data_IF_542765319739
#
_entry.id   IF_542765319739
#
_cell.length_a   1.000
_cell.length_b   1.000
_cell.length_c   1.000
_cell.angle_alpha   90.00
_cell.angle_beta   90.00
_cell.angle_gamma   90.00
#
_symmetry.space_group_name_H-M   'P 1'
#
loop_
_entity.id
_entity.type
_entity.pdbx_description
1 polymer ?
#
# COMPACT_ATOMS: atom_id res chain seq x y z
N UNK A 1 -5.85 -34.11 -4.24
CA UNK A 1 -6.32 -33.12 -3.23
C UNK A 1 -7.57 -32.25 -3.46
N UNK A 2 -8.77 -33.10 -2.46
CA UNK A 2 -10.41 -32.20 -2.94
C UNK A 2 -9.83 -31.19 -2.03
N UNK A 3 -9.94 -29.66 -2.93
CA UNK A 3 -9.47 -28.41 -2.55
C UNK A 3 -10.92 -28.33 -1.69
N UNK A 4 -10.90 -27.68 -0.32
CA UNK A 4 -12.25 -27.62 0.21
C UNK A 4 -13.03 -26.36 -0.73
N UNK A 5 -13.98 -26.29 -1.39
CA UNK A 5 -14.67 -25.61 -2.37
C UNK A 5 -14.94 -24.03 -1.13
N UNK A 6 -15.46 -24.29 0.22
CA UNK A 6 -15.20 -22.99 0.96
C UNK A 6 -14.21 -22.49 1.24
N UNK A 7 -12.93 -22.90 1.33
CA UNK A 7 -11.47 -22.33 1.31
C UNK A 7 -11.11 -21.31 0.18
N UNK A 8 -11.96 -22.11 -1.27
CA UNK A 8 -11.32 -21.81 -2.64
C UNK A 8 -12.43 -20.26 -2.44
N UNK A 9 -13.38 -20.37 -2.11
CA UNK A 9 -14.16 -19.17 -2.25
C UNK A 9 -14.15 -18.05 -1.17
N UNK A 10 -13.68 -18.10 0.20
CA UNK A 10 -13.02 -17.46 1.07
C UNK A 10 -11.71 -16.75 0.13
N UNK A 11 -11.07 -17.50 -0.25
CA UNK A 11 -9.55 -16.52 -1.01
C UNK A 11 -10.08 -15.53 -2.02
N UNK A 12 -11.17 -15.94 -2.63
CA UNK A 12 -11.77 -15.14 -3.77
C UNK A 12 -12.35 -14.00 -3.73
N UNK A 13 -12.43 -13.60 -1.97
CA UNK A 13 -13.26 -12.04 -1.98
C UNK A 13 -12.59 -11.31 -1.02
N UNK A 14 -11.86 -11.69 -0.36
CA UNK A 14 -10.89 -10.69 0.38
C UNK A 14 -9.99 -9.94 -0.62
N UNK A 15 -9.99 -10.22 -2.15
CA UNK A 15 -9.47 -9.67 -2.80
C UNK A 15 -10.00 -9.12 -4.08
N UNK A 16 -11.63 -9.32 -4.26
CA UNK A 16 -12.57 -8.53 -4.86
C UNK A 16 -12.31 -7.38 -4.60
N UNK A 17 -12.24 -6.65 -3.09
CA UNK A 17 -12.81 -5.98 -2.76
C UNK A 17 -11.03 -4.91 -2.48
N UNK A 18 -9.89 -5.18 -3.05
CA UNK A 18 -9.45 -4.86 -3.31
C UNK A 18 -8.54 -4.82 -4.94
N UNK A 19 -9.34 -5.60 -5.52
CA UNK A 19 -8.83 -5.65 -7.08
C UNK A 19 -9.14 -4.90 -7.91
N UNK A 20 -10.35 -4.01 -7.71
CA UNK A 20 -10.89 -2.82 -8.62
C UNK A 20 -10.29 -1.57 -8.83
N UNK A 21 -9.53 -1.09 -10.33
CA UNK A 21 -9.56 0.00 -10.33
C UNK A 21 -8.10 0.36 -11.12
N UNK A 22 -8.84 0.19 -12.78
CA UNK A 22 -7.52 0.49 -13.72
C UNK A 22 -8.49 0.80 -15.18
N UNK A 23 -8.54 2.39 -15.02
CA UNK A 23 -8.91 2.53 -16.24
C UNK A 23 -7.73 4.04 -16.37
N UNK A 24 -7.15 3.96 -17.49
CA UNK A 24 -6.57 5.51 -18.24
C UNK A 24 -7.15 6.68 -17.68
N UNK A 25 -6.82 6.99 -16.62
CA UNK A 25 -7.22 7.95 -15.90
C UNK A 25 -6.14 8.75 -17.01
N UNK A 26 -6.85 9.38 -18.27
CA UNK A 26 -5.97 10.39 -18.78
C UNK A 26 -6.51 11.59 -17.85
N UNK A 27 -5.66 12.38 -16.89
CA UNK A 27 -5.76 13.68 -16.65
C UNK A 27 -6.05 14.92 -17.60
N UNK A 28 -7.15 15.00 -17.85
CA UNK A 28 -6.82 16.36 -19.45
C UNK A 28 -5.66 17.36 -18.22
N UNK A 29 -4.98 18.17 -19.69
CA UNK A 29 -3.64 19.10 -19.36
C UNK A 29 -4.55 20.25 -18.74
N UNK A 30 -4.08 20.65 -17.59
CA UNK A 30 -4.34 21.98 -17.28
C UNK A 30 -3.64 22.69 -17.79
N UNK A 31 -3.76 23.85 -18.32
CA UNK A 31 -2.77 24.84 -19.08
C UNK A 31 -1.53 25.21 -18.08
N UNK A 32 -0.43 24.69 -17.82
CA UNK A 32 0.83 24.97 -17.14
C UNK A 32 0.69 26.38 -16.47
N UNK A 33 1.03 26.24 -14.92
CA UNK A 33 1.03 26.98 -14.55
C UNK A 33 2.84 27.31 -15.07
N UNK A 34 3.46 28.78 -15.34
CA UNK A 34 4.52 28.96 -15.54
C UNK A 34 5.70 28.96 -14.30
N UNK A 35 6.12 27.60 -14.37
CA UNK A 35 7.47 27.46 -13.96
C UNK A 35 8.21 28.73 -13.13
N UNK A 36 7.97 29.30 -12.02
CA UNK A 36 8.72 30.11 -11.65
C UNK A 36 10.56 29.81 -12.15
N UNK A 37 11.21 31.04 -12.79
CA UNK A 37 12.85 30.58 -13.22
C UNK A 37 13.45 31.03 -12.31
N UNK A 38 13.49 29.66 -11.09
CA UNK A 38 15.16 29.60 -10.90
C UNK A 38 16.26 30.13 -11.84
N UNK A 39 16.85 30.89 -11.68
CA UNK A 39 18.35 31.50 -12.48
C UNK A 39 19.13 30.34 -12.28
N UNK A 40 19.14 29.32 -12.08
CA UNK A 40 20.85 28.50 -12.33
C UNK A 40 19.74 27.20 -13.22
N UNK A 41 21.05 26.99 -14.55
CA UNK A 41 21.34 26.06 -15.29
C UNK A 41 21.27 24.76 -14.45
N UNK A 42 19.86 23.79 -13.74
CA UNK A 42 20.33 22.56 -13.56
C UNK A 42 21.31 21.77 -14.41
N UNK A 43 21.95 21.22 -14.55
CA UNK A 43 22.94 20.30 -15.37
C UNK A 43 22.05 19.48 -15.65
N UNK A 44 21.89 19.16 -16.42
CA UNK A 44 21.09 18.04 -17.15
C UNK A 44 21.74 16.43 -16.72
N UNK A 45 21.65 15.91 -15.79
CA UNK A 45 22.85 14.59 -15.24
C UNK A 45 22.16 13.37 -16.70
N UNK A 46 23.50 13.19 -17.31
CA UNK A 46 23.03 12.14 -18.17
C UNK A 46 22.68 10.63 -17.27
N UNK A 47 21.59 9.93 -17.83
CA UNK A 47 21.27 8.65 -17.69
C UNK A 47 22.45 7.83 -17.68
N UNK A 48 22.71 6.75 -16.37
CA UNK A 48 23.67 5.69 -16.64
C UNK A 48 23.62 4.54 -17.71
N UNK A 49 24.57 4.48 -18.91
CA UNK A 49 24.54 3.56 -19.36
C UNK A 49 24.46 2.06 -19.32
N UNK A 50 24.67 1.82 -17.93
CA UNK A 50 24.52 0.35 -17.91
C UNK A 50 22.97 0.05 -17.43
N UNK A 51 22.58 1.08 -16.79
CA UNK A 51 20.96 1.24 -16.54
C UNK A 51 20.41 0.84 -17.79
N UNK A 52 20.40 1.81 -18.69
CA UNK A 52 19.83 2.33 -19.95
C UNK A 52 20.17 0.83 -20.61
N UNK A 53 21.07 0.00 -20.91
CA UNK A 53 21.39 -1.27 -21.05
C UNK A 53 20.45 -2.50 -20.61
N UNK A 54 20.32 -2.34 -19.17
CA UNK A 54 19.71 -3.49 -18.62
C UNK A 54 18.24 -3.45 -19.13
N UNK A 55 17.30 -2.08 -18.64
CA UNK A 55 16.42 -1.54 -19.33
C UNK A 55 15.74 -2.27 -20.50
N UNK A 56 16.51 -2.12 -21.83
CA UNK A 56 16.41 -2.26 -22.69
C UNK A 56 16.61 -3.91 -23.02
N UNK A 57 17.42 -4.78 -21.94
CA UNK A 57 17.55 -6.20 -21.90
C UNK A 57 16.29 -6.83 -21.36
N UNK A 58 15.69 -6.18 -20.10
CA UNK A 58 14.75 -6.34 -19.31
C UNK A 58 13.64 -6.02 -20.10
N UNK A 59 12.75 -5.74 -20.97
CA UNK A 59 12.14 -5.27 -21.80
C UNK A 59 12.10 -6.00 -22.87
N UNK A 60 13.21 -6.86 -23.69
CA UNK A 60 13.37 -7.80 -24.77
C UNK A 60 13.27 -9.40 -23.95
N UNK A 61 12.77 -9.15 -22.56
CA UNK A 61 12.51 -10.79 -22.01
C UNK A 61 10.86 -10.83 -22.21
N UNK A 62 10.82 -12.34 -22.71
CA UNK A 62 9.83 -13.33 -22.65
C UNK A 62 8.44 -13.24 -21.38
N UNK A 63 9.44 -12.98 -20.64
CA UNK A 63 8.77 -12.90 -19.57
C UNK A 63 7.79 -11.46 -18.48
N UNK A 64 8.39 -10.59 -19.56
CA UNK A 64 7.76 -9.18 -19.19
C UNK A 64 6.09 -9.37 -19.90
N UNK A 65 5.28 -9.94 -20.74
CA UNK A 65 4.10 -10.38 -20.72
C UNK A 65 3.79 -11.13 -19.63
N UNK A 66 4.06 -12.10 -19.12
CA UNK A 66 3.50 -13.01 -17.69
C UNK A 66 3.96 -12.47 -16.35
N UNK A 67 4.42 -10.94 -16.25
CA UNK A 67 4.79 -10.67 -15.06
C UNK A 67 3.95 -9.16 -15.46
N UNK A 68 3.21 -9.37 -16.23
CA UNK A 68 2.46 -7.75 -16.99
C UNK A 68 2.76 -6.88 -15.94
N UNK A 69 4.03 -6.13 -16.62
CA UNK A 69 5.16 -5.46 -16.69
C UNK A 69 4.41 -3.90 -17.55
N UNK A 70 4.38 -2.63 -16.41
CA UNK A 70 3.70 -2.07 -17.44
C UNK A 70 5.12 -0.72 -17.31
N UNK A 71 5.88 -1.10 -16.43
CA UNK A 71 6.78 -0.04 -16.63
C UNK A 71 8.06 -0.33 -15.29
N UNK A 72 9.32 -0.13 -15.67
CA UNK A 72 10.22 -0.01 -14.45
C UNK A 72 11.14 1.61 -14.84
N UNK A 73 10.64 2.21 -13.45
CA UNK A 73 12.11 3.42 -13.55
C UNK A 73 12.96 3.21 -12.53
N UNK A 74 14.21 3.94 -12.74
CA UNK A 74 15.43 3.67 -11.67
C UNK A 74 15.96 5.43 -11.49
N UNK A 75 16.34 5.52 -10.57
CA UNK A 75 16.78 6.80 -9.86
C UNK A 75 18.11 5.78 -9.25
N UNK A 76 19.79 7.27 -9.37
CA UNK A 76 20.87 6.52 -9.39
C UNK A 76 21.50 8.10 -8.99
N UNK A 77 22.34 7.87 -7.23
CA UNK A 77 23.13 9.20 -7.13
C UNK A 77 23.86 9.29 -8.33
N UNK A 78 23.99 10.45 -9.01
CA UNK A 78 24.88 11.14 -9.90
C UNK A 78 24.73 10.91 -10.91
N UNK A 79 23.31 10.52 -11.27
CA UNK A 79 22.56 10.07 -12.31
C UNK A 79 21.21 10.76 -12.45
N UNK A 80 21.29 11.25 -14.33
CA UNK A 80 19.99 10.79 -14.36
C UNK A 80 18.70 9.86 -14.60
N UNK A 81 17.27 10.23 -14.12
CA UNK A 81 16.65 8.94 -14.02
C UNK A 81 16.45 8.13 -15.62
N UNK A 82 16.63 6.81 -15.20
CA UNK A 82 16.53 5.52 -16.55
C UNK A 82 14.60 5.32 -16.22
N UNK A 83 14.42 4.97 -17.63
CA UNK A 83 12.91 3.99 -17.19
C UNK A 83 12.32 3.39 -19.04
N UNK A 84 12.14 2.61 -18.81
CA UNK A 84 11.02 1.95 -19.59
C UNK A 84 10.07 1.79 -19.40
N UNK A 85 9.08 1.91 -20.27
CA UNK A 85 7.51 2.11 -20.96
C UNK A 85 6.88 1.00 -21.44
N UNK A 86 6.07 0.21 -21.27
CA UNK A 86 5.45 -0.85 -22.02
C UNK A 86 4.28 -1.06 -22.35
N UNK A 87 3.91 -1.79 -22.76
CA UNK A 87 2.03 -2.09 -23.35
C UNK A 87 1.60 -0.78 -23.64
N UNK A 88 2.10 0.21 -24.25
CA UNK A 88 1.60 1.62 -24.51
C UNK A 88 1.23 2.12 -23.57
N UNK A 89 1.82 2.10 -22.42
CA UNK A 89 2.04 3.02 -20.91
C UNK A 89 3.02 3.94 -21.43
N UNK A 90 2.80 5.25 -20.81
CA UNK A 90 3.85 6.66 -20.99
C UNK A 90 4.49 6.80 -19.81
N UNK A 91 4.88 7.99 -19.13
CA UNK A 91 5.88 8.63 -18.09
C UNK A 91 4.21 9.52 -17.34
N UNK A 92 3.03 9.43 -18.27
CA UNK A 92 1.72 10.04 -17.71
C UNK A 92 0.82 9.56 -17.20
N UNK A 93 1.32 7.79 -17.34
CA UNK A 93 -0.02 7.04 -17.19
C UNK A 93 0.05 6.73 -15.53
N UNK A 94 -1.02 6.98 -15.15
CA UNK A 94 -1.23 6.54 -13.79
C UNK A 94 -1.50 5.60 -13.35
N UNK A 95 -0.82 4.73 -12.30
CA UNK A 95 -1.16 3.47 -12.19
C UNK A 95 -1.59 3.30 -10.68
N UNK A 96 -2.70 2.34 -10.21
CA UNK A 96 -3.33 2.10 -8.73
C UNK A 96 -2.00 1.39 -7.69
N UNK A 97 -1.43 2.16 -6.80
CA UNK A 97 -0.96 1.75 -6.25
C UNK A 97 -1.16 0.86 -5.12
N UNK A 98 -2.17 0.01 -4.99
CA UNK A 98 -2.50 -0.78 -3.98
C UNK A 98 -1.64 -0.84 -2.85
N UNK A 99 -1.42 -1.53 -2.32
CA UNK A 99 -0.47 -1.22 -0.83
C UNK A 99 0.80 -0.57 -1.03
N UNK A 100 1.58 -0.40 -1.31
CA UNK A 100 2.04 1.00 -1.90
C UNK A 100 1.91 2.09 -1.23
N UNK A 101 0.35 2.23 -1.25
CA UNK A 101 -0.57 3.57 -0.52
C UNK A 101 0.13 3.63 1.03
N UNK A 102 0.15 2.46 1.81
CA UNK A 102 0.44 3.01 3.19
C UNK A 102 1.56 3.46 3.49
N UNK A 103 2.40 2.95 3.08
CA UNK A 103 4.06 4.05 3.22
C UNK A 103 4.13 5.46 2.92
N UNK A 104 2.51 5.89 1.92
CA UNK A 104 2.55 7.18 2.30
C UNK A 104 1.99 7.71 3.18
N UNK A 105 0.45 6.94 3.84
CA UNK A 105 -0.06 7.14 4.79
C UNK A 105 0.71 6.95 5.94
N UNK A 106 1.57 6.17 6.02
CA UNK A 106 2.69 6.61 7.22
C UNK A 106 3.28 7.89 7.22
N UNK A 107 4.19 8.53 6.35
CA UNK A 107 4.65 9.26 6.32
C UNK A 107 3.42 10.55 6.79
N UNK A 108 2.27 10.52 6.12
CA UNK A 108 1.39 11.46 6.74
C UNK A 108 1.34 11.51 8.43
N UNK A 109 1.54 10.28 8.67
CA UNK A 109 1.22 10.42 10.25
C UNK A 109 2.96 10.44 11.28
N UNK A 110 3.91 10.47 10.02
CA UNK A 110 5.15 10.98 10.84
C UNK A 110 4.97 11.92 10.64
N UNK A 111 5.04 12.98 9.68
CA UNK A 111 4.66 14.56 9.54
C UNK A 111 4.05 14.92 10.85
N UNK A 112 2.77 14.36 11.19
CA UNK A 112 1.97 14.90 11.58
C UNK A 112 1.86 14.55 13.38
N UNK A 113 2.41 13.79 13.45
CA UNK A 113 3.57 13.70 14.85
C UNK A 113 4.45 14.32 15.07
N UNK A 114 5.28 14.48 14.40
CA UNK A 114 6.31 15.66 14.40
C UNK A 114 5.90 17.14 15.13
N UNK A 115 4.50 17.59 14.11
CA UNK A 115 3.86 18.58 14.37
C UNK A 115 3.63 18.24 15.72
N UNK A 116 3.51 17.66 16.44
CA UNK A 116 2.63 17.27 17.81
C UNK A 116 0.78 17.11 17.92
N UNK A 117 0.48 16.80 16.51
CA UNK A 117 -0.75 16.88 16.10
C UNK A 117 -1.25 15.11 17.20
N UNK A 118 -0.79 14.53 17.20
CA UNK A 118 -0.81 13.54 18.22
C UNK A 118 0.57 12.35 18.21
N UNK A 119 0.60 11.05 19.02
CA UNK A 119 1.67 10.60 19.35
C UNK A 119 1.34 9.21 19.25
N UNK A 120 2.84 8.33 18.82
CA UNK A 120 2.23 7.15 18.52
C UNK A 120 1.99 6.12 19.65
N UNK A 121 2.12 6.63 21.12
CA UNK A 121 1.36 5.73 22.05
C UNK A 121 0.09 6.40 22.04
N UNK A 122 -0.20 7.21 21.53
CA UNK A 122 -2.06 7.68 21.79
C UNK A 122 -2.86 6.47 21.74
N UNK A 123 -3.44 5.98 22.58
CA UNK A 123 -4.51 5.27 22.36
C UNK A 123 -5.87 5.23 21.25
N UNK A 124 -5.81 4.16 20.44
CA UNK A 124 -7.22 3.87 19.46
C UNK A 124 -8.27 4.43 20.15
N UNK A 125 -9.09 3.24 21.18
CA UNK A 125 -9.79 3.18 21.36
C UNK A 125 -10.65 4.30 21.95
N UNK A 126 -10.22 5.36 22.35
CA UNK A 126 -10.62 6.76 22.73
C UNK A 126 -11.35 7.60 21.41
N UNK A 127 -10.94 7.46 20.18
CA UNK A 127 -11.07 8.09 18.84
C UNK A 127 -12.22 7.29 18.14
N UNK A 128 -13.22 6.05 18.62
CA UNK A 128 -14.21 4.82 18.56
C UNK A 128 -14.79 4.45 19.08
N UNK A 129 -15.37 5.87 20.04
CA UNK A 129 -16.00 5.00 21.26
C UNK A 129 -17.22 3.79 21.23
N UNK A 130 -18.01 4.39 20.05
CA UNK A 130 -18.82 3.90 19.86
C UNK A 130 -18.79 2.13 19.28
N UNK A 131 -17.82 1.89 17.96
CA UNK A 131 -17.87 1.07 17.64
C UNK A 131 -16.71 0.30 18.90
N UNK A 132 -16.08 0.89 19.60
CA UNK A 132 -15.08 0.22 20.76
C UNK A 132 -16.52 -0.63 21.72
N UNK A 133 -17.22 0.19 22.20
CA UNK A 133 -18.97 -0.20 22.81
C UNK A 133 -19.22 -1.34 22.21
N UNK A 134 -19.40 -1.51 21.15
CA UNK A 134 -20.48 -2.21 20.26
C UNK A 134 -19.66 -3.40 20.32
N UNK A 135 -18.27 -3.66 19.91
CA UNK A 135 -17.43 -4.63 20.00
C UNK A 135 -17.13 -5.28 21.60
N UNK A 136 -17.15 -4.54 22.05
CA UNK A 136 -16.77 -5.03 23.92
C UNK A 136 -18.22 -5.38 24.18
N UNK A 137 -19.29 -5.13 23.58
CA UNK A 137 -20.84 -5.38 24.39
C UNK A 137 -20.66 -7.00 23.16
N UNK A 138 -20.65 -7.04 22.58
CA UNK A 138 -20.60 -8.67 21.31
C UNK A 138 -19.55 -9.41 22.02
N UNK A 139 -18.59 -9.12 22.45
CA UNK A 139 -17.52 -9.88 23.47
C UNK A 139 -18.02 -10.36 24.72
N UNK A 140 -19.00 -9.71 25.42
CA UNK A 140 -19.34 -10.10 26.63
C UNK A 140 -20.82 -10.76 26.58
N UNK A 141 -21.49 -10.58 25.45
CA UNK A 141 -22.41 -11.58 25.16
C UNK A 141 -22.11 -12.75 24.33
N UNK A 142 -20.94 -13.05 24.01
CA UNK A 142 -20.28 -14.72 23.05
C UNK A 142 -20.51 -15.69 24.02
N UNK A 143 -21.31 -16.60 23.35
CA UNK A 143 -21.33 -17.79 24.19
C UNK A 143 -20.51 -18.39 24.48
N UNK A 144 -19.41 -17.98 23.03
CA UNK A 144 -18.29 -19.07 22.45
C UNK A 144 -16.73 -18.70 23.07
N UNK A 145 -17.08 -18.01 24.12
CA UNK A 145 -15.59 -17.68 24.96
C UNK A 145 -15.51 -17.45 26.20
N UNK A 146 -14.46 -18.20 26.51
CA UNK A 146 -14.66 -17.94 28.40
C UNK A 146 -14.65 -16.88 28.62
N UNK A 147 -14.25 -16.37 30.07
CA UNK A 147 -14.53 -15.35 31.06
C UNK A 147 -12.73 -14.89 30.55
N UNK A 148 -11.73 -15.68 30.85
CA UNK A 148 -10.67 -15.35 30.51
C UNK A 148 -10.25 -14.60 29.06
N UNK A 149 -10.79 -14.91 28.15
CA UNK A 149 -10.76 -14.22 26.82
C UNK A 149 -11.05 -13.49 26.56
N UNK A 150 -12.70 -13.05 26.77
CA UNK A 150 -13.25 -12.09 27.11
C UNK A 150 -12.74 -10.96 27.60
N UNK A 151 -12.10 -11.29 28.77
CA UNK A 151 -11.51 -10.03 29.45
C UNK A 151 -10.22 -9.70 28.82
N UNK A 152 -9.65 -10.99 28.24
CA UNK A 152 -8.29 -10.31 27.32
C UNK A 152 -8.50 -9.82 26.23
N UNK A 153 -9.59 -9.94 25.29
CA UNK A 153 -9.99 -9.07 23.89
C UNK A 153 -10.59 -7.78 24.66
N UNK A 154 -11.15 -7.55 25.66
CA UNK A 154 -11.86 -6.15 25.85
C UNK A 154 -9.87 -5.15 26.46
N UNK A 155 -9.14 -5.79 27.21
CA UNK A 155 -7.88 -4.89 27.49
C UNK A 155 -7.12 -5.00 26.14
N UNK A 156 -7.20 -6.34 25.02
CA UNK A 156 -6.44 -6.00 24.17
C UNK A 156 -6.83 -4.54 23.00
N UNK A 157 -8.59 -4.33 23.17
CA UNK A 157 -9.19 -3.15 22.19
C UNK A 157 -8.22 -2.21 23.34
N UNK A 158 -8.34 -1.64 24.37
CA UNK A 158 -7.72 -0.72 25.42
C UNK A 158 -6.26 -0.98 25.37
N UNK A 159 -5.60 -1.61 25.20
CA UNK A 159 -4.67 -1.38 25.07
C UNK A 159 -3.57 -0.97 23.26
N UNK A 160 -4.61 -0.76 22.56
CA UNK A 160 -4.56 -0.42 21.04
C UNK A 160 -3.40 1.03 21.08
N UNK A 161 -2.90 1.07 20.77
CA UNK A 161 -1.91 2.31 20.21
C UNK A 161 -2.20 2.99 18.15
N UNK A 162 -1.71 3.88 18.43
CA UNK A 162 -1.33 4.14 16.69
C UNK A 162 0.14 3.64 16.18
N UNK A 163 1.18 3.28 17.42
CA UNK A 163 2.06 2.51 17.01
C UNK A 163 1.85 1.12 16.37
N UNK A 164 0.78 0.33 16.90
CA UNK A 164 0.24 -1.28 16.73
C UNK A 164 -0.37 -0.77 15.58
N UNK A 165 -0.58 0.06 14.96
CA UNK A 165 -1.29 0.13 13.47
C UNK A 165 -0.36 0.61 12.61
N UNK A 166 0.92 1.30 12.70
CA UNK A 166 1.85 1.37 11.74
C UNK A 166 2.73 0.07 11.81
N UNK A 167 2.81 -0.76 12.52
CA UNK A 167 3.49 -2.31 12.68
C UNK A 167 2.51 -3.45 12.13
N UNK A 168 1.85 -3.13 12.10
CA UNK A 168 0.72 -4.57 11.55
C UNK A 168 0.86 -5.29 12.73
N UNK A 169 0.39 -4.75 14.20
CA UNK A 169 0.56 -5.75 15.59
C UNK A 169 -0.64 -5.37 16.09
N UNK A 170 -1.17 -5.40 15.66
CA UNK A 170 -2.87 -4.53 16.15
C UNK A 170 -3.52 -5.81 17.12
N UNK A 171 -2.93 -6.88 16.95
CA UNK A 171 -3.84 -7.73 17.99
C UNK A 171 -4.88 -8.69 17.51
N UNK A 172 -4.94 -8.34 16.02
CA UNK A 172 -5.88 -9.75 14.94
C UNK A 172 -4.47 -10.24 14.65
N UNK A 173 -4.99 -12.09 14.84
CA UNK A 173 -4.14 -13.05 14.27
C UNK A 173 -4.98 -13.54 12.61
N UNK A 174 -5.98 -12.69 11.90
CA UNK A 174 -6.08 -12.74 11.03
C UNK A 174 -6.33 -11.33 10.42
N UNK A 175 -6.25 -11.72 9.14
CA UNK A 175 -6.67 -10.38 8.57
C UNK A 175 -8.04 -9.95 8.48
N UNK A 176 -8.52 -8.91 8.86
CA UNK A 176 -10.19 -8.13 8.97
C UNK A 176 -10.75 -8.05 7.68
N UNK A 177 -9.57 -7.75 6.59
CA UNK A 177 -9.74 -7.56 5.03
C UNK A 177 -10.76 -8.53 4.61
N UNK A 178 -9.51 -9.67 4.79
CA UNK A 178 -9.88 -10.93 4.19
C UNK A 178 -10.75 -11.77 4.43
N UNK A 179 -11.22 -11.64 5.63
CA UNK A 179 -12.34 -11.89 6.65
C UNK A 179 -13.85 -11.64 5.79
N UNK A 180 -13.89 -9.98 5.92
CA UNK A 180 -15.18 -9.77 6.09
C UNK A 180 -15.55 -9.34 4.13
N UNK A 181 -14.32 -9.21 3.74
CA UNK A 181 -14.54 -8.96 2.07
C UNK A 181 -15.16 -10.77 1.68
N UNK A 182 -14.70 -11.59 2.14
CA UNK A 182 -15.03 -13.04 1.71
C UNK A 182 -16.45 -13.51 2.43
N UNK A 183 -17.18 -12.62 3.38
CA UNK A 183 -18.37 -12.83 4.45
C UNK A 183 -19.49 -11.91 3.11
N UNK A 184 -19.47 -11.06 2.89
CA UNK A 184 -19.92 -10.23 2.06
C UNK A 184 -20.26 -10.36 1.00
N UNK A 185 -19.19 -10.85 -0.14
CA UNK A 185 -19.09 -11.90 -1.21
C UNK A 185 -20.02 -12.97 -1.98
N UNK A 186 -19.86 -13.83 -0.34
CA UNK A 186 -20.75 -15.04 0.15
C UNK A 186 -22.17 -14.92 0.26
N UNK A 187 -22.51 -13.74 0.85
CA UNK A 187 -23.56 -13.47 1.11
C UNK A 187 -24.44 -12.82 0.13
N UNK A 188 -23.75 -11.92 -1.23
CA UNK A 188 -24.49 -11.81 -1.68
C UNK A 188 -23.48 -11.48 -3.44
N UNK A 189 -22.81 -12.78 -3.63
CA UNK A 189 -22.18 -12.28 -5.04
C UNK A 189 -21.98 -10.90 -6.40
N UNK A 190 -23.54 -11.38 -6.52
CA UNK A 190 -23.65 -10.21 -7.66
C UNK A 190 -23.54 -9.46 -7.16
N UNK A 191 -24.63 -8.58 -5.95
CA UNK A 191 -24.17 -7.20 -5.16
C UNK A 191 -22.60 -6.77 -5.24
N UNK A 192 -21.95 -8.25 -4.89
CA UNK A 192 -20.51 -7.45 -4.36
C UNK A 192 -20.16 -6.91 -5.51
N UNK A 193 -20.03 -7.74 -7.44
CA UNK A 193 -19.83 -7.63 -8.43
C UNK A 193 -20.30 -6.50 -8.76
N UNK A 194 -21.87 -5.55 -8.64
CA UNK A 194 -22.23 -4.26 -9.01
C UNK A 194 -21.15 -3.47 -8.68
N UNK A 195 -20.34 -3.57 -7.22
CA UNK A 195 -19.67 -2.39 -6.60
C UNK A 195 -18.24 -2.26 -7.34
N UNK A 196 -17.88 -3.68 -8.44
CA UNK A 196 -16.61 -3.59 -9.11
C UNK A 196 -16.75 -2.28 -10.34
N UNK A 197 -15.62 -2.23 -10.23
CA UNK A 197 -15.70 -1.13 -11.87
C UNK A 197 -14.18 -1.26 -12.09
N UNK A 198 -13.61 -0.93 -13.57
CA UNK A 198 -11.94 -0.42 -14.03
C UNK A 198 -11.67 0.74 -13.20
N UNK A 199 -12.28 1.48 -12.57
CA UNK A 199 -12.02 2.86 -11.83
C UNK A 199 -11.53 2.70 -10.38
N UNK A 200 -12.58 1.37 -9.91
CA UNK A 200 -12.37 1.07 -8.47
C UNK A 200 -13.28 0.49 -7.60
N UNK A 201 -13.54 -0.13 -6.29
CA UNK A 201 -14.32 -0.59 -5.64
C UNK A 201 -15.20 0.56 -5.34
N UNK A 202 -15.98 0.66 -4.80
CA UNK A 202 -17.15 1.50 -4.15
C UNK A 202 -17.36 0.98 -3.30
N UNK A 203 -16.27 0.86 -2.14
CA UNK A 203 -16.26 -0.02 -0.60
C UNK A 203 -17.18 1.40 -0.06
N UNK A 204 -17.65 2.39 -0.51
CA UNK A 204 -18.33 3.23 0.87
C UNK A 204 -20.03 2.77 0.38
N UNK A 205 -20.38 2.43 -0.93
CA UNK A 205 -21.65 2.36 -1.40
C UNK A 205 -21.66 0.50 -0.86
N UNK A 206 -20.95 -0.45 -0.85
CA UNK A 206 -20.87 -1.76 -0.44
C UNK A 206 -20.20 -1.59 1.01
N UNK A 207 -20.20 -0.85 1.96
CA UNK A 207 -20.74 -0.80 3.34
C UNK A 207 -21.46 -0.53 3.91
N UNK A 208 -22.23 0.14 3.15
CA UNK A 208 -24.10 1.11 3.19
C UNK A 208 -24.69 -0.13 3.16
N UNK A 209 -24.95 -0.61 2.19
CA UNK A 209 -25.26 -1.97 1.07
C UNK A 209 -25.41 -3.32 2.71
N UNK A 210 -24.15 -3.19 3.38
CA UNK A 210 -24.30 -3.82 4.23
C UNK A 210 -24.77 -3.66 6.11
N UNK A 211 -25.11 -2.16 5.98
CA UNK A 211 -25.55 -1.31 7.26
C UNK A 211 -24.18 -1.51 7.88
N UNK A 212 -23.02 -1.44 7.54
CA UNK A 212 -21.86 -1.10 8.61
C UNK A 212 -20.48 -0.28 7.91
N UNK A 213 -19.79 0.04 8.76
CA UNK A 213 -18.27 1.09 8.53
C UNK A 213 -17.37 0.08 8.41
N UNK A 214 -16.26 0.78 8.04
CA UNK A 214 -15.14 0.61 8.09
C UNK A 214 -14.49 0.09 9.40
N UNK A 215 -14.56 1.50 10.07
CA UNK A 215 -14.34 0.78 11.77
C UNK A 215 -14.83 -0.04 12.75
N UNK A 216 -16.15 -0.45 11.92
CA UNK A 216 -17.19 -1.28 12.72
C UNK A 216 -16.41 -2.31 12.54
N UNK A 217 -15.93 -2.86 11.64
CA UNK A 217 -15.67 -4.24 10.70
C UNK A 217 -14.29 -4.60 11.46
N UNK A 218 -13.62 -3.49 11.44
CA UNK A 218 -12.21 -3.23 12.32
C UNK A 218 -12.36 -3.98 14.09
N UNK A 219 -12.91 -3.44 14.62
CA UNK A 219 -13.37 -3.47 16.03
C UNK A 219 -14.16 -4.44 16.17
N UNK A 220 -15.12 -5.25 15.71
CA UNK A 220 -15.44 -6.64 15.50
C UNK A 220 -14.97 -7.81 15.20
N UNK A 221 -13.96 -7.55 14.47
CA UNK A 221 -12.99 -8.53 14.25
C UNK A 221 -12.24 -9.07 15.95
N UNK A 222 -11.87 -10.13 16.20
CA UNK A 222 -11.40 -10.84 17.34
C UNK A 222 -9.95 -10.26 17.67
N UNK A 223 -9.85 -9.11 18.77
CA UNK A 223 -8.12 -9.22 19.67
C UNK A 223 -7.64 -10.07 20.24
N UNK A 224 -7.12 -11.70 19.56
CA UNK A 224 -6.87 -12.50 19.85
C UNK A 224 -5.62 -12.70 20.11
N UNK A 225 -4.61 -11.83 20.29
CA UNK A 225 -2.77 -11.34 20.35
C UNK A 225 -2.99 -9.88 21.32
N UNK A 226 -2.45 -9.72 22.28
CA UNK A 226 -1.93 -8.51 22.61
C UNK A 226 -1.44 -7.92 21.71
N UNK A 227 -1.53 -6.45 21.33
CA UNK A 227 -1.58 -5.66 20.83
C UNK A 227 0.40 -5.43 20.86
N UNK A 228 1.08 -5.34 19.72
CA UNK A 228 2.78 -5.13 19.47
C UNK A 228 3.10 -6.85 19.52
N UNK A 229 2.50 -8.54 19.64
CA UNK A 229 3.10 -9.39 19.78
C UNK A 229 3.14 -9.64 18.40
N UNK A 230 1.94 -10.01 17.99
CA UNK A 230 1.57 -10.37 16.75
C UNK A 230 1.72 -9.85 15.26
N UNK A 231 2.51 -10.18 14.43
CA UNK A 231 2.25 -9.56 13.26
C UNK A 231 1.20 -9.46 12.32
N UNK A 232 0.14 -9.33 11.75
CA UNK A 232 -0.66 -9.49 10.95
C UNK A 232 -0.96 -8.58 10.37
N UNK A 233 -0.72 -8.88 8.76
CA UNK A 233 -0.89 -7.90 7.47
C UNK A 233 -2.44 -7.32 7.61
N UNK A 234 -2.47 -6.14 8.14
CA UNK A 234 -4.27 -5.32 7.58
C UNK A 234 -4.00 -4.46 7.29
N UNK A 235 -5.15 -4.26 6.14
CA UNK A 235 -5.29 -3.03 5.40
C UNK A 235 -6.65 -1.91 5.98
N UNK A 236 -7.40 -2.62 7.05
CA UNK A 236 -8.55 -1.86 7.75
C UNK A 236 -7.45 -0.84 8.74
N UNK A 237 -6.20 -1.56 9.24
CA UNK A 237 -5.25 -0.99 10.39
C UNK A 237 -5.11 0.15 9.59
N UNK A 238 -4.38 0.68 8.34
CA UNK A 238 -4.14 1.28 7.91
C UNK A 238 -5.15 2.67 7.35
N UNK A 239 -6.44 1.94 7.09
CA UNK A 239 -7.24 2.85 6.90
C UNK A 239 -7.88 3.69 8.34
N UNK A 240 -7.83 3.25 9.51
CA UNK A 240 -7.84 3.32 10.97
C UNK A 240 -7.07 4.61 10.80
N UNK A 241 -5.62 4.47 10.54
CA UNK A 241 -4.38 5.07 10.68
C UNK A 241 -5.02 6.89 10.07
N UNK A 242 -5.44 6.18 9.10
CA UNK A 242 -6.24 7.46 7.54
C UNK A 242 -7.24 8.61 8.73
N UNK A 243 -8.16 7.59 9.10
CA UNK A 243 -9.35 8.40 9.81
C UNK A 243 -8.87 9.03 11.06
N UNK A 244 -7.95 8.03 11.96
CA UNK A 244 -7.14 9.13 13.28
C UNK A 244 -6.56 10.36 12.67
N UNK A 245 -6.00 10.22 11.78
CA UNK A 245 -4.73 11.27 11.27
C UNK A 245 -5.90 12.45 10.59
N UNK A 246 -7.23 12.31 10.02
CA UNK A 246 -7.94 12.99 9.87
C UNK A 246 -9.02 13.51 11.55
N UNK A 247 -9.24 12.93 12.45
CA UNK A 247 -9.68 13.13 13.35
C UNK A 247 -8.97 14.09 14.17
N UNK A 248 -7.48 13.79 14.34
CA UNK A 248 -6.34 14.50 15.20
C UNK A 248 -6.42 15.76 14.07
N UNK A 249 -6.37 16.23 13.01
CA UNK A 249 -5.41 17.41 12.33
C UNK A 249 -6.73 17.85 11.72
N UNK A 250 -7.53 17.69 11.76
CA UNK A 250 -8.95 18.09 10.39
C UNK A 250 -8.80 18.18 9.18
N UNK A 251 -8.01 17.58 8.65
CA UNK A 251 -7.44 17.47 7.66
C UNK A 251 -6.97 15.99 6.90
N UNK A 252 -7.73 15.58 5.39
CA UNK A 252 -7.43 14.08 4.83
C UNK A 252 -6.29 13.71 4.26
N UNK A 253 -5.55 12.79 4.89
CA UNK A 253 -4.19 12.24 4.29
C UNK A 253 -4.21 12.82 2.75
N UNK A 254 -4.71 12.68 1.56
CA UNK A 254 -4.58 12.87 1.07
C UNK A 254 -3.87 14.41 0.15
N UNK A 255 -5.31 15.12 0.74
CA UNK A 255 -4.68 16.87 1.15
C UNK A 255 -3.68 17.59 1.51
N UNK A 256 -3.15 16.38 2.74
CA UNK A 256 -2.28 16.71 3.09
C UNK A 256 -1.19 16.74 2.71
N UNK A 257 -0.63 15.40 2.40
CA UNK A 257 0.18 15.25 1.43
C UNK A 257 0.48 15.58 0.16
N UNK A 258 -0.55 16.30 -0.70
CA UNK A 258 -0.43 16.88 -1.56
C UNK A 258 0.19 17.99 -1.52
N UNK A 259 -0.39 18.97 -0.43
CA UNK A 259 0.70 20.30 0.08
C UNK A 259 2.15 20.00 0.54
N UNK A 260 2.16 18.83 1.56
CA UNK A 260 4.04 18.50 2.09
C UNK A 260 4.95 17.81 0.80
N UNK A 261 4.25 17.12 0.32
CA UNK A 261 5.13 16.49 -0.28
C UNK A 261 4.70 16.39 -1.83
N UNK A 262 3.67 15.90 -2.55
CA UNK A 262 3.24 15.98 -4.20
C UNK A 262 3.94 17.45 -4.95
N UNK A 263 3.14 18.41 -3.98
CA UNK A 263 3.52 19.56 -4.42
C UNK A 263 4.63 20.36 -4.27
N UNK A 264 5.75 19.82 -2.99
CA UNK A 264 6.79 20.28 -3.44
C UNK A 264 8.03 19.97 -3.94
N UNK A 265 7.64 18.08 -4.52
CA UNK A 265 8.37 17.64 -5.46
C UNK A 265 8.21 17.97 -6.70
N UNK A 266 6.99 18.54 -7.09
CA UNK A 266 6.50 19.09 -8.40
C UNK A 266 5.65 18.14 -9.41
N UNK A 267 5.01 17.16 -8.67
CA UNK A 267 4.29 16.65 -8.98
C UNK A 267 2.41 16.62 -9.06
N UNK A 268 1.85 16.09 -9.79
CA UNK A 268 0.42 16.57 -9.63
C UNK A 268 -0.33 16.06 -9.04
N UNK A 269 -1.38 16.53 -8.32
CA UNK A 269 -2.24 16.35 -7.34
C UNK A 269 -2.86 14.37 -8.18
N UNK A 270 -2.41 13.56 -6.73
CA UNK A 270 -3.29 12.33 -7.27
C UNK A 270 -4.36 12.19 -6.83
N UNK A 271 -4.77 11.27 -7.73
CA UNK A 271 -6.08 10.16 -7.55
C UNK A 271 -6.07 9.45 -6.36
N UNK A 272 -6.62 9.71 -5.33
CA UNK A 272 -6.61 8.99 -4.55
C UNK A 272 -8.48 8.42 -3.15
N UNK A 273 -8.32 7.20 -3.15
CA UNK A 273 -10.14 7.13 -3.11
C UNK A 273 -10.36 7.18 -1.79
N UNK A 274 -11.25 7.59 -1.60
CA UNK A 274 -12.05 8.02 -0.03
C UNK A 274 -13.10 6.55 0.46
N UNK A 275 -13.35 6.58 0.95
CA UNK A 275 -14.52 5.67 2.53
C UNK A 275 -14.80 6.35 3.43
N UNK A 276 -16.32 6.63 2.73
CA UNK A 276 -17.07 7.32 3.86
C UNK A 276 -16.21 9.00 3.95
N UNK A 277 -16.23 9.71 3.41
CA UNK A 277 -15.04 11.07 3.60
C UNK A 277 -13.65 10.84 4.26
N UNK A 278 -13.39 9.80 3.82
CA UNK A 278 -11.93 9.60 4.78
C UNK A 278 -11.09 9.02 3.88
N UNK A 279 -9.84 9.23 3.41
CA UNK A 279 -8.76 8.90 2.66
C UNK A 279 -8.38 7.33 2.62
N UNK A 280 -8.54 6.52 1.90
CA UNK A 280 -7.89 5.03 1.62
C UNK A 280 -7.00 5.07 2.07
N UNK A 281 -6.34 4.60 3.46
CA UNK A 281 -5.10 5.26 3.51
C UNK A 281 -4.60 3.27 3.20
N UNK A 282 -4.96 2.34 3.33
CA UNK A 282 -5.08 1.49 2.97
C UNK A 282 -4.22 0.72 1.48
N UNK A 283 -4.84 1.56 0.31
CA UNK A 283 -4.96 1.38 -1.04
C UNK A 283 -5.40 2.94 -1.53
N UNK A 284 -5.41 2.49 -2.99
CA UNK A 284 -6.65 3.86 -3.18
C UNK A 284 -6.08 4.51 -3.94
N UNK A 285 -4.43 5.09 -3.79
CA UNK A 285 -3.93 6.00 -4.34
C UNK A 285 -2.87 5.59 -6.16
N UNK A 286 -3.67 6.83 -6.81
CA UNK A 286 -2.92 6.45 -8.14
C UNK A 286 -2.01 7.38 -8.38
N UNK A 287 -0.04 6.52 -9.21
CA UNK A 287 0.69 7.45 -9.18
C UNK A 287 0.90 7.21 -10.53
N UNK A 288 2.02 7.92 -11.44
CA UNK A 288 3.08 7.31 -12.45
C UNK A 288 4.18 6.82 -12.15
N UNK A 289 4.23 6.30 -12.47
CA UNK A 289 6.43 5.57 -12.36
C UNK A 289 7.33 6.47 -11.71
N UNK A 290 7.27 7.59 -12.34
CA UNK A 290 7.88 8.86 -11.86
C UNK A 290 7.44 9.18 -10.44
N UNK A 291 6.32 9.31 -10.33
CA UNK A 291 6.34 9.70 -9.40
C UNK A 291 6.50 8.86 -8.18
N UNK A 292 6.20 7.64 -8.12
CA UNK A 292 6.78 6.37 -7.12
C UNK A 292 8.35 6.72 -6.94
N UNK A 293 9.30 6.95 -8.39
CA UNK A 293 10.40 7.09 -8.02
C UNK A 293 10.96 8.26 -7.79
N UNK A 294 10.32 9.74 -7.83
CA UNK A 294 10.62 10.43 -7.08
C UNK A 294 10.04 10.67 -5.41
N UNK A 295 9.35 9.84 -5.23
CA UNK A 295 8.66 9.54 -3.74
C UNK A 295 9.97 8.46 -2.88
N UNK A 296 10.41 7.85 -3.88
CA UNK A 296 11.51 6.54 -3.47
C UNK A 296 12.72 7.53 -3.35
N UNK A 297 13.34 8.28 -4.15
CA UNK A 297 14.18 9.04 -3.67
C UNK A 297 14.09 10.04 -2.39
N UNK A 298 12.89 10.61 -2.13
CA UNK A 298 12.96 11.50 -1.33
C UNK A 298 13.42 10.77 0.33
N UNK A 299 12.45 9.03 0.20
CA UNK A 299 12.85 8.15 1.04
C UNK A 299 14.37 7.96 1.35
N UNK A 300 14.93 7.66 0.05
CA UNK A 300 16.06 7.49 0.38
C UNK A 300 17.19 8.27 0.52
N UNK A 301 16.85 9.48 0.80
CA UNK A 301 17.72 10.96 0.90
C UNK A 301 17.41 11.37 2.61
N UNK A 302 16.20 10.57 3.52
CA UNK A 302 16.50 10.71 4.23
C UNK A 302 15.30 11.76 4.69
N UNK A 303 14.37 12.31 3.50
CA UNK A 303 13.49 12.97 3.69
C UNK A 303 13.66 14.24 3.23
N UNK A 304 14.92 14.79 2.34
CA UNK A 304 15.37 15.55 1.97
C UNK A 304 14.95 15.79 0.81
N UNK A 305 14.67 17.01 0.27
CA UNK A 305 14.39 17.54 -0.82
C UNK A 305 14.96 18.74 -0.77
N UNK A 306 15.79 18.79 -2.05
CA UNK A 306 16.92 20.12 -1.65
C UNK A 306 17.19 20.60 -0.42
N UNK A 307 16.85 21.86 0.34
CA UNK A 307 17.51 22.16 1.29
C UNK A 307 16.34 22.05 2.46
N UNK A 308 14.87 21.64 2.04
CA UNK A 308 13.69 20.95 2.76
C UNK A 308 13.82 19.78 3.43
N UNK A 309 13.54 19.78 4.71
CA UNK A 309 13.16 18.72 4.99
C UNK A 309 11.84 18.29 4.86
N UNK A 310 11.12 17.39 4.23
CA UNK A 310 9.73 17.06 3.83
C UNK A 310 9.26 16.17 5.18
N UNK A 311 10.04 15.31 4.79
CA UNK A 311 9.24 13.92 6.14
C UNK A 311 10.75 13.95 7.27
N UNK A 312 9.93 13.81 8.51
CA UNK A 312 11.05 14.08 9.50
C UNK A 312 12.27 13.33 9.69
N UNK A 313 13.49 13.37 9.53
CA UNK A 313 14.28 12.41 9.53
C UNK A 313 14.18 11.02 10.69
N UNK A 314 13.84 11.62 12.15
CA UNK A 314 14.14 10.41 12.96
C UNK A 314 12.70 9.69 12.98
N UNK A 315 11.89 10.50 12.49
CA UNK A 315 10.47 9.67 12.20
C UNK A 315 11.01 7.98 10.75
N UNK A 316 11.86 8.77 9.85
CA UNK A 316 11.94 7.91 8.44
C UNK A 316 13.05 6.68 8.89
N UNK A 317 13.99 7.10 10.08
CA UNK A 317 14.66 6.22 10.31
C UNK A 317 14.13 4.98 10.97
N UNK A 318 13.03 5.15 12.07
CA UNK A 318 12.72 4.48 12.24
C UNK A 318 11.69 3.70 11.33
N UNK A 319 10.66 4.27 11.07
CA UNK A 319 10.29 3.57 9.84
C UNK A 319 10.53 2.52 8.43
N UNK A 320 12.15 2.97 8.33
CA UNK A 320 13.03 2.09 7.58
C UNK A 320 13.25 0.73 8.34
N UNK A 321 13.49 0.70 9.55
CA UNK A 321 13.89 0.26 10.22
C UNK A 321 13.10 -1.38 10.13
N UNK A 322 13.40 -2.60 10.73
CA UNK A 322 12.97 -3.53 11.43
C UNK A 322 11.81 -3.37 12.56
N UNK A 323 10.46 -3.14 12.28
CA UNK A 323 10.21 -3.06 14.09
C UNK A 323 9.06 -4.43 14.44
N UNK A 324 8.95 -4.78 13.75
CA UNK A 324 8.17 -6.45 13.81
C UNK A 324 8.97 -7.21 12.46
N UNK A 325 9.45 -8.42 13.38
CA UNK A 325 9.66 -9.88 12.37
C UNK A 325 8.80 -10.53 11.61
N UNK A 326 9.21 -10.35 10.59
CA UNK A 326 8.55 -11.13 9.67
C UNK A 326 9.16 -11.78 7.80
N UNK A 327 9.56 -12.98 7.61
CA UNK A 327 10.09 -13.61 6.95
C UNK A 327 8.82 -13.99 5.26
N UNK A 328 9.16 -13.09 4.41
CA UNK A 328 8.32 -13.73 2.92
C UNK A 328 9.39 -13.83 1.75
N UNK A 329 9.06 -14.26 0.95
CA UNK A 329 10.10 -14.58 0.18
C UNK A 329 11.06 -15.73 0.05
N UNK A 330 10.95 -16.29 0.63
CA UNK A 330 12.57 -16.84 1.77
C UNK A 330 12.93 -18.08 0.71
N UNK A 331 14.13 -17.22 0.75
CA UNK A 331 15.71 -17.99 0.00
C UNK A 331 15.50 -17.00 -1.55
N UNK A 332 15.03 -15.86 -1.36
CA UNK A 332 15.11 -15.11 -2.59
C UNK A 332 16.14 -13.99 -2.66
N UNK A 333 16.70 -13.44 -3.18
CA UNK A 333 17.58 -11.86 -3.36
C UNK A 333 17.10 -10.55 -2.40
N UNK A 334 15.29 -10.85 -2.93
CA UNK A 334 14.91 -10.19 -2.21
C UNK A 334 14.03 -10.21 -0.90
N UNK A 335 14.06 -11.31 -0.32
CA UNK A 335 13.94 -11.92 1.06
C UNK A 335 13.13 -10.72 2.09
N UNK A 336 12.23 -10.79 2.26
CA UNK A 336 12.22 -9.77 3.69
C UNK A 336 12.37 -10.36 5.00
N UNK A 337 12.62 -9.64 5.44
CA UNK A 337 13.00 -9.88 7.43
C UNK A 337 12.22 -9.02 8.52
N UNK A 338 10.89 -8.43 8.08
CA UNK A 338 10.36 -7.90 8.83
C UNK A 338 9.66 -6.28 8.28
N UNK A 339 9.20 -5.58 9.00
CA UNK A 339 8.51 -4.76 8.73
C UNK A 339 8.53 -3.83 9.76
N UNK A 340 8.51 -2.17 8.75
CA UNK A 340 9.11 -1.01 9.69
C UNK A 340 7.76 -0.48 9.88
N UNK A 341 7.49 1.01 10.12
CA UNK A 341 6.34 1.73 10.23
C UNK A 341 5.53 1.76 8.17
N UNK A 342 5.22 0.73 8.09
CA UNK A 342 3.89 0.23 6.75
C UNK A 342 4.79 0.54 5.48
N UNK A 343 6.17 -0.16 5.98
CA UNK A 343 6.77 -0.92 4.74
C UNK A 343 7.74 -2.26 4.94
N UNK A 344 7.96 -2.73 4.31
CA UNK A 344 8.87 -4.13 4.10
C UNK A 344 10.34 -3.92 4.42
N UNK A 345 10.79 -4.38 5.26
CA UNK A 345 11.92 -4.39 5.33
C UNK A 345 13.07 -6.04 5.14
N UNK A 346 13.94 -5.66 4.26
CA UNK A 346 14.59 -6.92 3.43
C UNK A 346 16.08 -7.38 4.23
N UNK A 347 16.44 -8.63 4.05
CA UNK A 347 17.74 -8.88 4.20
C UNK A 347 18.96 -8.21 3.40
N UNK A 348 18.67 -8.13 2.31
CA UNK A 348 19.86 -7.73 1.32
C UNK A 348 20.32 -6.07 1.68
N UNK A 349 20.95 -6.32 2.20
CA UNK A 349 21.89 -4.82 2.51
C UNK A 349 20.80 -4.25 3.54
N UNK A 350 20.48 -2.86 3.64
CA UNK A 350 19.05 -2.24 4.28
C UNK A 350 18.09 -1.67 3.27
N UNK A 351 17.88 -2.99 2.45
CA UNK A 351 17.29 -2.33 1.84
C UNK A 351 15.76 -2.51 2.49
N UNK A 352 15.03 -2.08 1.91
CA UNK A 352 13.77 -1.51 2.08
C UNK A 352 12.32 -1.89 0.88
N UNK A 353 11.03 -2.47 0.79
CA UNK A 353 9.96 -2.07 -0.35
C UNK A 353 9.01 -1.57 -0.12
N UNK A 354 8.23 -1.07 -0.67
CA UNK A 354 6.94 -0.46 -0.49
C UNK A 354 6.46 -1.44 -1.32
N UNK A 355 4.72 -2.59 -1.01
CA UNK A 355 5.06 -3.24 -1.99
C UNK A 355 3.37 -3.52 -2.37
N UNK A 356 3.03 -3.46 -3.65
CA UNK A 356 1.12 -3.34 -3.51
C UNK A 356 1.34 -4.77 -4.56
N UNK A 357 -0.05 -5.07 -4.30
CA UNK A 357 -0.90 -5.95 -5.26
C UNK A 357 -0.30 -5.89 -6.59
N UNK A 358 -0.36 -6.87 -7.60
CA UNK A 358 -0.08 -7.08 -8.30
C UNK A 358 1.17 -6.83 -9.23
N UNK A 359 2.30 -6.55 -8.26
CA UNK A 359 3.41 -6.13 -8.81
C UNK A 359 4.05 -4.56 -9.11
N UNK A 360 3.07 -3.76 -7.68
CA UNK A 360 3.33 -2.58 -7.80
C UNK A 360 4.65 -2.04 -6.72
N UNK A 361 6.19 -1.60 -6.99
CA UNK A 361 7.08 -1.29 -5.59
C UNK A 361 7.75 -0.66 -6.32
N UNK A 362 8.07 0.31 -4.72
CA UNK A 362 8.64 1.42 -4.42
C UNK A 362 10.47 0.42 -3.50
N UNK A 363 11.39 0.09 -4.34
CA UNK A 363 12.49 -0.38 -4.02
C UNK A 363 13.64 0.80 -3.17
N UNK A 364 13.91 0.80 -2.78
CA UNK A 364 15.20 1.43 -2.16
C UNK A 364 16.54 0.54 -1.53
N UNK A 365 17.24 0.93 -2.27
CA UNK A 365 18.66 0.19 -2.22
C UNK A 365 19.69 0.95 -1.77
N UNK A 366 20.12 1.39 -0.31
CA UNK A 366 20.77 2.22 0.02
C UNK A 366 22.34 2.18 -0.12
N UNK A 367 22.76 0.91 -0.30
CA UNK A 367 23.79 0.45 -0.18
C UNK A 367 24.31 0.53 -2.04
N UNK A 368 23.61 0.80 -2.80
CA UNK A 368 23.37 1.15 -4.20
C UNK A 368 23.74 2.68 -4.34
N UNK A 369 22.68 3.25 -3.50
CA UNK A 369 22.22 4.69 -3.32
C UNK A 369 20.94 4.84 -5.07
N UNK A 370 20.47 3.78 -4.72
CA UNK A 370 19.13 3.97 -6.20
C UNK A 370 17.72 3.44 -5.44
N UNK A 371 16.91 3.95 -6.57
CA UNK A 371 15.59 3.44 -6.20
C UNK A 371 15.37 2.97 -7.37
N UNK A 372 14.55 1.74 -7.12
CA UNK A 372 13.71 1.13 -8.51
C UNK A 372 12.11 1.21 -8.44
N UNK A 373 11.25 1.88 -9.05
CA UNK A 373 9.72 1.73 -9.09
C UNK A 373 9.41 1.08 -10.35
N UNK A 374 8.59 0.22 -9.48
CA UNK A 374 8.00 -0.78 -10.73
C UNK A 374 6.09 -0.39 -10.84
N UNK A 375 5.89 -0.65 -11.80
CA UNK A 375 4.50 -0.68 -12.09
C UNK A 375 3.96 -2.10 -13.00
N UNK A 376 3.09 -2.59 -12.78
CA UNK A 376 2.52 -3.25 -14.00
C UNK A 376 0.79 -3.47 -13.56
N UNK A 377 -0.01 -4.35 -14.75
CA UNK A 377 -1.31 -4.53 -14.56
C UNK A 377 -1.95 -5.11 -14.24
N UNK A 378 -2.92 -5.21 -13.32
CA UNK A 378 -4.03 -6.25 -13.00
C UNK A 378 -3.69 -7.75 -14.25
N UNK A 379 -3.69 -8.68 -13.91
CA UNK A 379 -4.05 -10.29 -14.69
C UNK A 379 -5.40 -10.51 -14.88
N UNK A 380 -5.99 -9.42 -15.20
CA UNK A 380 -7.72 -9.65 -15.62
C UNK A 380 -8.66 -7.96 -15.87
N UNK A 381 -9.39 -8.09 -16.60
CA UNK A 381 -10.06 -6.87 -17.03
C UNK A 381 -11.37 -7.16 -15.98
N UNK A 382 -11.49 -5.79 -15.09
CA UNK A 382 -12.92 -5.47 -14.57
C UNK A 382 -14.28 -5.88 -15.21
N UNK A 383 -14.26 -4.92 -16.41
CA UNK A 383 -14.63 -4.56 -17.13
C UNK A 383 -15.36 -5.83 -17.76
N UNK A 384 -14.72 -7.19 -17.94
CA UNK A 384 -14.83 -8.24 -18.14
C UNK A 384 -14.75 -9.25 -17.61
N UNK A 385 -14.97 -9.48 -15.72
CA UNK A 385 -15.05 -10.09 -14.80
C UNK A 385 -15.71 -11.36 -15.08
N UNK A 386 -16.59 -11.86 -15.45
CA UNK A 386 -17.37 -13.01 -16.10
C UNK A 386 -16.82 -13.74 -16.54
N UNK A 387 -15.94 -13.13 -17.99
CA UNK A 387 -15.37 -13.73 -18.98
C UNK A 387 -13.81 -14.22 -18.31
N UNK A 388 -13.04 -13.43 -17.51
CA UNK A 388 -12.07 -13.95 -16.66
C UNK A 388 -12.41 -14.42 -15.11
N UNK A 389 -13.48 -14.57 -14.69
CA UNK A 389 -13.89 -15.54 -13.48
C UNK A 389 -12.70 -16.71 -13.58
N UNK A 390 -12.57 -17.62 -14.68
CA UNK A 390 -11.40 -18.60 -14.54
C UNK A 390 -10.02 -17.97 -13.88
N UNK A 391 -9.38 -17.13 -14.29
CA UNK A 391 -7.91 -16.77 -13.95
C UNK A 391 -8.15 -15.50 -12.41
N UNK A 392 -9.33 -15.32 -12.20
CA UNK A 392 -9.58 -14.52 -10.74
C UNK A 392 -9.64 -15.72 -10.11
N UNK A 393 -10.50 -17.18 -10.36
CA UNK A 393 -10.52 -17.73 -9.17
C UNK A 393 -9.49 -18.47 -9.23
N UNK A 394 -8.18 -18.98 -9.94
CA UNK A 394 -6.96 -19.26 -10.34
C UNK A 394 -5.92 -18.23 -9.29
N UNK A 395 -5.68 -17.05 -9.51
CA UNK A 395 -5.36 -15.95 -8.43
C UNK A 395 -5.26 -16.49 -7.11
N UNK A 396 -6.65 -16.38 -6.81
CA UNK A 396 -7.25 -16.15 -5.73
C UNK A 396 -7.57 -17.64 -4.64
N UNK A 397 -6.86 -18.81 -5.32
CA UNK A 397 -6.84 -20.01 -4.95
C UNK A 397 -5.10 -20.25 -4.89
N UNK A 398 -3.93 -19.18 -5.23
CA UNK A 398 -2.67 -18.65 -4.85
C UNK A 398 -1.80 -19.49 -6.12
N UNK A 399 -2.83 -18.84 -7.12
CA UNK A 399 -1.99 -19.02 -8.14
C UNK A 399 -1.26 -17.63 -8.55
N UNK A 400 -0.27 -17.66 -9.67
CA UNK A 400 0.97 -16.29 -10.07
C UNK A 400 0.11 -15.15 -10.50
N UNK A 401 0.09 -13.93 -9.65
CA UNK A 401 -0.17 -12.81 -9.79
C UNK A 401 0.59 -11.91 -10.65
N UNK A 402 2.03 -12.32 -10.87
CA UNK A 402 2.88 -11.48 -11.52
C UNK A 402 3.66 -10.89 -11.07
N UNK A 403 3.50 -10.91 -9.84
CA UNK A 403 4.31 -10.03 -8.53
C UNK A 403 5.50 -10.25 -8.52
N UNK A 404 5.84 -11.84 -8.26
CA UNK A 404 6.91 -12.08 -8.30
C UNK A 404 7.78 -12.16 -9.40
N UNK A 405 7.21 -12.40 -10.42
CA UNK A 405 8.50 -12.37 -11.91
C UNK A 405 8.57 -11.20 -12.42
N UNK A 406 8.02 -9.99 -11.52
CA UNK A 406 8.30 -8.44 -11.98
C UNK A 406 9.52 -8.01 -10.67
N UNK A 407 10.36 -8.68 -9.47
CA UNK A 407 10.74 -8.76 -8.92
C UNK A 407 11.86 -9.28 -9.51
N UNK A 408 11.74 -10.84 -10.04
CA UNK A 408 12.58 -11.72 -10.89
C UNK A 408 13.61 -10.43 -11.83
N UNK A 409 12.67 -10.16 -12.74
CA UNK A 409 13.10 -9.33 -13.68
C UNK A 409 14.27 -8.03 -13.36
N UNK A 410 13.51 -7.60 -12.33
CA UNK A 410 14.42 -6.42 -11.68
C UNK A 410 15.74 -7.22 -10.81
N UNK A 411 15.66 -8.06 -10.57
CA UNK A 411 17.11 -9.11 -9.79
C UNK A 411 17.86 -9.38 -10.70
N UNK A 412 17.34 -10.04 -12.12
CA UNK A 412 18.25 -10.11 -13.34
C UNK A 412 18.60 -9.00 -14.26
N UNK A 413 18.17 -7.80 -13.95
CA UNK A 413 18.64 -6.97 -15.00
C UNK A 413 18.94 -5.64 -14.40
N UNK A 414 18.02 -5.46 -13.50
CA UNK A 414 18.44 -3.75 -12.93
C UNK A 414 19.20 -4.10 -11.57
N UNK A 415 19.64 -4.90 -11.30
CA UNK A 415 20.10 -4.28 -9.57
C UNK A 415 21.33 -4.75 -10.07
N UNK A 416 22.04 -5.77 -10.83
CA UNK A 416 23.42 -5.97 -11.31
C UNK A 416 24.26 -4.76 -11.90
N UNK A 417 23.25 -4.23 -12.64
CA UNK A 417 23.59 -2.56 -13.35
C UNK A 417 24.03 -1.44 -12.48
N UNK A 418 23.50 -1.60 -11.20
CA UNK A 418 23.53 -0.43 -10.39
C UNK A 418 24.88 -0.75 -9.60
#
# INVERSE_FOLDING_TARGET
>A
MKLNRRKAVSLLVGFALLAAGCDKVTVEPQPGGENGKGNGEEEQLEENPKIKAALESLAGDGSVSSANLNAVAVWQDGYGPSGVWLKGTDRKTGHQMWSVTKTFTSVAVGIAVEEGSFSLSDKVAPLFPDEVENAKKSIQASTELTDEEKAAQTANIDALTVRHLLTMTDGHRTDPTQKYASEYFLKSPLTAIGYLSNDGVDVTGLLKKFDTTLPTLFFDHPFRAEPGEHFCYDSFATCILSDIFQKKTGRKVADFLYDRIFKPLGLERPVWDEIDGVTAGGWGLHLTTDGMLAFGELLLSGGRYGDKQLIPKGYLEEALSVQTEYVNHKGKDYETSGYGYQVWTCGYGRMCMAMGLFGQYIILLPDRKAVVAVTSAMPFDADHLLSDLPKVVELFSGGDDGSEKSLELVWKYVVPAL
#
